data_IF_971283031174
#
_entry.id   IF_971283031174
#
_cell.length_a   1.000
_cell.length_b   1.000
_cell.length_c   1.000
_cell.angle_alpha   90.00
_cell.angle_beta   90.00
_cell.angle_gamma   90.00
#
_symmetry.space_group_name_H-M   'P 1'
#
loop_
_entity.id
_entity.type
_entity.pdbx_description
1 polymer ?
#
# COMPACT_ATOMS: atom_id res chain seq x y z
N UNK A 1 13.54 -8.23 -29.48
CA UNK A 1 14.59 -8.95 -28.89
C UNK A 1 15.40 -8.63 -27.70
N UNK A 2 15.95 -7.21 -27.94
CA UNK A 2 16.84 -6.41 -26.83
C UNK A 2 16.14 -5.88 -25.66
N UNK A 3 15.06 -5.56 -25.43
CA UNK A 3 14.43 -4.81 -24.48
C UNK A 3 13.67 -5.90 -23.24
N UNK A 4 12.97 -7.07 -23.97
CA UNK A 4 12.57 -8.04 -22.82
C UNK A 4 13.85 -8.63 -22.29
N UNK A 5 15.29 -8.41 -22.05
CA UNK A 5 16.39 -8.57 -22.24
C UNK A 5 16.82 -7.62 -20.88
N UNK A 6 16.77 -6.76 -21.09
CA UNK A 6 17.12 -5.45 -20.02
C UNK A 6 16.00 -5.73 -19.15
N UNK A 7 14.92 -5.63 -19.23
CA UNK A 7 13.73 -5.16 -18.39
C UNK A 7 13.79 -6.29 -17.28
N UNK A 8 14.33 -8.08 -17.89
CA UNK A 8 14.56 -8.75 -17.08
C UNK A 8 15.79 -8.42 -16.11
N UNK A 9 16.97 -7.81 -16.65
CA UNK A 9 17.89 -7.93 -16.18
C UNK A 9 18.02 -6.49 -15.12
N UNK A 10 17.36 -5.37 -15.48
CA UNK A 10 17.54 -4.34 -14.35
C UNK A 10 16.22 -4.66 -13.40
N UNK A 11 15.48 -5.63 -13.63
CA UNK A 11 14.37 -6.23 -12.58
C UNK A 11 15.19 -6.93 -11.60
N UNK A 12 15.69 -7.88 -12.18
CA UNK A 12 16.40 -9.01 -11.69
C UNK A 12 17.65 -7.89 -10.50
N UNK A 13 18.27 -7.35 -11.00
CA UNK A 13 19.17 -6.64 -10.08
C UNK A 13 18.48 -5.62 -9.46
N UNK A 14 17.32 -4.85 -9.76
CA UNK A 14 16.66 -3.89 -8.82
C UNK A 14 16.12 -4.74 -7.66
N UNK A 15 15.36 -6.44 -7.97
CA UNK A 15 14.56 -6.84 -6.84
C UNK A 15 15.84 -7.52 -5.83
N UNK A 16 17.03 -7.95 -6.60
CA UNK A 16 18.14 -8.35 -5.59
C UNK A 16 18.49 -7.53 -4.74
N UNK A 17 18.87 -6.05 -5.38
CA UNK A 17 19.19 -5.28 -4.13
C UNK A 17 18.20 -4.85 -3.19
N UNK A 18 16.95 -4.94 -3.48
CA UNK A 18 15.99 -4.44 -2.16
C UNK A 18 15.91 -5.75 -1.28
N UNK A 19 15.84 -6.99 -1.82
CA UNK A 19 16.37 -7.78 -0.91
C UNK A 19 17.13 -8.11 -0.16
N UNK A 20 18.84 -7.58 -1.02
CA UNK A 20 19.76 -7.75 -0.10
C UNK A 20 19.67 -6.72 0.80
N UNK A 21 19.34 -5.71 0.74
CA UNK A 21 19.08 -4.43 1.59
C UNK A 21 18.06 -4.89 2.74
N UNK A 22 17.10 -5.54 2.53
CA UNK A 22 16.19 -6.27 3.50
C UNK A 22 16.79 -6.97 4.26
N UNK A 23 17.69 -7.66 3.85
CA UNK A 23 18.55 -8.87 4.90
C UNK A 23 19.22 -8.43 5.20
N UNK A 24 20.31 -7.54 4.62
CA UNK A 24 21.31 -6.93 5.81
C UNK A 24 21.56 -5.87 6.55
N UNK A 25 20.10 -5.23 6.29
CA UNK A 25 20.18 -4.09 7.33
C UNK A 25 19.44 -4.30 8.28
N UNK A 26 19.67 -4.37 9.62
CA UNK A 26 18.15 -4.03 10.43
C UNK A 26 17.67 -3.37 10.55
N UNK A 27 16.36 -3.34 10.97
CA UNK A 27 15.15 -2.72 10.49
C UNK A 27 15.07 -1.44 11.15
N UNK A 28 15.01 -0.27 10.67
CA UNK A 28 15.55 1.07 12.14
C UNK A 28 13.95 1.41 12.38
N UNK A 29 14.04 0.84 13.40
CA UNK A 29 12.40 0.96 14.58
C UNK A 29 12.49 2.55 15.50
N UNK A 30 12.94 3.88 14.34
CA UNK A 30 12.38 4.74 15.14
C UNK A 30 11.38 5.68 14.57
N UNK A 31 10.98 6.77 15.26
CA UNK A 31 9.75 7.56 15.35
C UNK A 31 8.31 6.62 15.01
N UNK A 32 7.84 6.71 13.91
CA UNK A 32 6.47 6.30 13.52
C UNK A 32 6.83 4.49 13.12
N UNK A 33 8.39 4.43 12.31
CA UNK A 33 8.49 2.87 12.95
C UNK A 33 8.29 1.72 14.21
N UNK A 34 8.54 2.67 14.91
CA UNK A 34 8.67 2.10 15.96
C UNK A 34 7.05 2.17 16.33
N UNK A 35 6.02 3.13 16.49
CA UNK A 35 4.94 2.86 16.39
C UNK A 35 4.01 1.99 15.78
N UNK A 36 4.32 1.90 14.36
CA UNK A 36 4.00 0.14 13.39
C UNK A 36 4.31 -0.53 14.31
N UNK A 37 5.49 -0.82 14.39
CA UNK A 37 5.95 -2.21 15.25
C UNK A 37 5.21 -2.30 16.45
N UNK A 38 5.07 -1.84 17.54
CA UNK A 38 4.14 -1.20 18.99
C UNK A 38 2.74 -1.81 18.41
N UNK A 39 2.03 -0.73 17.58
CA UNK A 39 0.45 -1.29 17.53
C UNK A 39 0.35 -2.76 16.97
N UNK A 40 1.25 -3.38 15.53
CA UNK A 40 1.04 -4.38 15.30
C UNK A 40 1.69 -5.42 16.46
N UNK A 41 2.67 -5.27 17.23
CA UNK A 41 2.76 -6.19 17.97
C UNK A 41 1.77 -6.04 18.98
N UNK A 42 1.18 -5.42 19.93
CA UNK A 42 0.61 -5.40 20.68
C UNK A 42 -1.19 -6.05 20.00
N UNK A 43 -1.28 -5.52 18.75
CA UNK A 43 -2.55 -6.27 18.62
C UNK A 43 -2.39 -7.97 18.26
N UNK A 44 -1.12 -8.33 17.49
CA UNK A 44 -0.71 -10.15 17.63
C UNK A 44 -1.00 -10.46 19.19
N UNK A 45 -0.35 -9.92 20.12
CA UNK A 45 -0.28 -10.35 21.11
C UNK A 45 -1.51 -10.12 22.26
N UNK A 46 -2.37 -9.07 22.15
CA UNK A 46 -3.33 -8.72 23.36
C UNK A 46 -4.52 -8.08 22.94
N UNK A 47 -4.60 -8.75 21.52
CA UNK A 47 -6.02 -8.01 20.80
C UNK A 47 -6.51 -6.01 20.45
N UNK A 48 -5.49 -5.49 21.09
CA UNK A 48 -5.29 -4.41 21.38
C UNK A 48 -4.44 -3.66 20.43
N UNK A 49 -5.36 -2.12 20.11
CA UNK A 49 -5.22 -1.64 19.19
C UNK A 49 -4.26 -0.27 20.04
N UNK A 50 -2.87 -0.24 20.31
CA UNK A 50 -2.28 0.65 21.36
C UNK A 50 -1.09 0.76 20.79
N UNK A 51 0.10 2.39 21.20
CA UNK A 51 1.15 2.19 21.11
C UNK A 51 1.82 2.75 22.73
N UNK A 52 2.92 2.39 22.95
CA UNK A 52 3.35 2.65 24.17
C UNK A 52 4.39 3.31 24.64
N UNK A 53 4.63 4.30 23.30
CA UNK A 53 6.15 5.35 22.60
C UNK A 53 5.43 6.57 23.47
N UNK A 54 3.96 7.01 23.17
CA UNK A 54 3.42 8.30 23.53
C UNK A 54 2.77 8.26 24.80
N UNK A 55 2.43 6.71 25.53
CA UNK A 55 1.45 6.76 27.17
C UNK A 55 2.35 7.32 28.13
N UNK A 56 2.13 8.40 28.55
CA UNK A 56 1.86 9.12 29.82
C UNK A 56 2.31 7.93 31.08
N UNK A 57 2.68 8.22 32.67
CA UNK A 57 2.08 7.17 33.52
C UNK A 57 0.70 6.88 33.33
N UNK A 58 -0.68 8.09 33.37
CA UNK A 58 -1.57 8.50 33.38
C UNK A 58 -2.65 7.67 32.04
N UNK A 59 -1.99 7.78 30.76
CA UNK A 59 -2.80 6.93 29.43
C UNK A 59 -2.32 5.44 30.12
N UNK A 60 -1.72 4.92 30.57
CA UNK A 60 -1.77 3.26 31.77
C UNK A 60 -2.67 3.77 32.18
N UNK A 61 -2.94 3.94 33.09
CA UNK A 61 -3.88 3.74 34.77
C UNK A 61 -4.98 4.31 34.12
N UNK A 62 -5.71 5.06 33.08
CA UNK A 62 -6.76 5.70 32.19
C UNK A 62 -7.03 4.62 31.22
N UNK A 63 -6.45 4.12 30.70
CA UNK A 63 -6.99 3.09 29.54
C UNK A 63 -7.18 4.06 28.10
N UNK A 64 -6.87 5.35 28.10
CA UNK A 64 -6.83 6.19 27.23
C UNK A 64 -5.71 6.32 26.50
N UNK A 65 -5.72 5.13 25.25
CA UNK A 65 -4.72 4.75 24.28
C UNK A 65 -5.39 5.82 23.14
N UNK A 66 -4.86 7.47 22.72
CA UNK A 66 -4.97 7.78 21.59
C UNK A 66 -4.17 7.32 20.44
N UNK A 67 -5.07 6.52 19.67
CA UNK A 67 -4.33 6.33 18.16
C UNK A 67 -4.40 7.29 17.42
N UNK A 68 -2.83 7.56 16.96
CA UNK A 68 -2.53 8.75 16.20
C UNK A 68 -2.44 8.10 14.90
N UNK A 69 -2.28 7.00 14.66
CA UNK A 69 -2.18 6.13 13.47
C UNK A 69 -3.31 5.46 12.88
N UNK A 70 -3.28 5.82 11.64
CA UNK A 70 -4.55 4.96 10.80
C UNK A 70 -4.18 3.49 10.99
N UNK A 71 -5.10 2.41 10.94
CA UNK A 71 -4.47 1.30 10.97
C UNK A 71 -4.03 0.07 9.96
N UNK A 72 -4.45 0.52 8.67
CA UNK A 72 -4.13 -0.07 7.38
C UNK A 72 -3.02 -0.50 7.10
N UNK A 73 -1.57 0.25 7.48
CA UNK A 73 -0.20 -0.26 7.12
C UNK A 73 -0.03 -1.33 8.39
N UNK A 74 -0.55 -0.68 10.22
CA UNK A 74 -0.59 -1.37 11.19
C UNK A 74 -1.27 -3.24 11.13
N UNK A 75 -2.30 -3.06 10.33
CA UNK A 75 -2.75 -4.38 10.03
C UNK A 75 -1.92 -5.25 8.94
N UNK A 76 -1.60 -4.73 8.15
CA UNK A 76 -0.11 -5.71 7.15
C UNK A 76 0.81 -5.72 7.95
N UNK A 77 1.35 -5.15 8.74
CA UNK A 77 2.76 -5.43 9.29
C UNK A 77 2.05 -6.54 10.56
N UNK A 78 0.90 -6.63 11.08
CA UNK A 78 0.49 -7.06 12.37
C UNK A 78 0.10 -9.12 11.57
N UNK A 79 -0.31 -9.10 10.27
CA UNK A 79 -0.57 -9.88 9.51
C UNK A 79 0.78 -10.83 9.19
N UNK A 80 1.82 -10.04 8.82
CA UNK A 80 3.20 -10.68 8.55
C UNK A 80 3.92 -11.00 9.84
N UNK A 81 3.50 -10.47 11.02
CA UNK A 81 3.83 -10.75 12.70
C UNK A 81 3.41 -11.92 13.15
N UNK A 82 1.90 -12.64 12.73
CA UNK A 82 1.32 -13.60 12.88
C UNK A 82 2.05 -14.72 12.32
N UNK A 83 2.12 -14.80 10.78
CA UNK A 83 2.76 -15.95 9.83
C UNK A 83 4.18 -15.82 10.68
N UNK A 84 4.82 -14.75 10.73
CA UNK A 84 6.74 -14.93 11.21
C UNK A 84 7.36 -14.86 12.16
N UNK A 85 6.25 -14.45 13.43
CA UNK A 85 6.78 -14.30 14.78
C UNK A 85 7.11 -13.21 15.15
N UNK A 86 6.69 -12.11 14.69
CA UNK A 86 6.86 -10.28 15.29
C UNK A 86 8.09 -9.74 14.38
N UNK A 87 8.63 -10.69 13.27
CA UNK A 87 10.04 -10.63 12.68
C UNK A 87 9.91 -9.38 11.68
N UNK A 88 10.75 -7.84 12.11
CA UNK A 88 10.43 -7.10 11.45
C UNK A 88 11.55 -7.27 10.10
N UNK A 89 12.29 -8.44 10.15
CA UNK A 89 12.88 -8.75 8.48
C UNK A 89 12.30 -9.15 7.68
N UNK A 90 11.00 -10.04 7.99
CA UNK A 90 10.04 -10.55 7.55
C UNK A 90 9.49 -9.26 6.66
N UNK A 91 8.68 -8.42 7.57
CA UNK A 91 8.53 -7.44 7.05
C UNK A 91 8.76 -6.03 5.95
N UNK A 92 9.93 -6.18 6.40
CA UNK A 92 10.89 -5.30 5.41
C UNK A 92 11.45 -6.41 3.53
N UNK A 93 11.18 -7.49 3.98
CA UNK A 93 11.43 -8.08 3.28
C UNK A 93 10.31 -8.45 2.34
N UNK A 94 8.68 -8.25 2.82
CA UNK A 94 8.13 -8.37 1.68
C UNK A 94 7.16 -6.86 1.62
N UNK A 95 8.03 -5.77 2.52
CA UNK A 95 8.12 -4.47 1.58
C UNK A 95 9.03 -4.15 0.23
N UNK A 96 10.14 -4.87 0.48
CA UNK A 96 10.93 -4.96 -0.93
C UNK A 96 10.15 -5.49 -2.24
N UNK A 97 9.43 -6.94 -1.76
CA UNK A 97 8.70 -7.16 -2.55
C UNK A 97 7.61 -6.50 -3.18
N UNK A 98 6.93 -5.50 -2.63
CA UNK A 98 5.74 -4.96 -2.89
C UNK A 98 6.37 -3.30 -3.51
N UNK A 99 7.53 -2.76 -2.62
CA UNK A 99 8.21 -1.83 -4.27
C UNK A 99 8.40 -1.84 -5.30
N UNK A 100 9.34 -3.60 -5.30
CA UNK A 100 9.45 -4.16 -6.73
C UNK A 100 8.33 -4.12 -7.78
N UNK A 101 7.38 -4.68 -7.18
CA UNK A 101 5.67 -4.92 -7.89
C UNK A 101 5.34 -3.50 -8.35
N UNK A 102 5.24 -2.44 -7.44
CA UNK A 102 5.11 -0.80 -7.61
C UNK A 102 6.08 -0.86 -8.91
N UNK A 103 7.55 -0.68 -9.20
CA UNK A 103 8.16 -0.55 -10.16
C UNK A 103 7.46 -1.08 -11.68
N UNK A 104 6.99 -2.65 -11.24
CA UNK A 104 6.68 -3.05 -12.48
C UNK A 104 5.13 -2.39 -13.04
N UNK A 105 4.40 -2.06 -12.34
CA UNK A 105 2.88 -0.68 -12.49
C UNK A 105 3.29 0.22 -12.79
N UNK A 106 4.60 0.80 -12.28
CA UNK A 106 5.00 2.15 -13.27
C UNK A 106 5.16 2.15 -14.78
N UNK A 107 5.89 0.60 -15.00
CA UNK A 107 5.99 0.33 -16.25
C UNK A 107 4.83 0.14 -16.94
N UNK A 108 4.09 -0.46 -16.45
CA UNK A 108 2.59 -1.07 -17.18
C UNK A 108 1.76 0.58 -17.76
N UNK A 109 2.00 1.38 -15.90
CA UNK A 109 1.13 2.55 -16.36
C UNK A 109 1.99 3.42 -17.93
N UNK A 110 3.05 3.29 -17.78
CA UNK A 110 3.60 4.36 -19.00
C UNK A 110 3.62 4.00 -20.16
N UNK A 111 3.26 2.29 -20.64
CA UNK A 111 2.79 1.85 -21.52
C UNK A 111 1.77 2.68 -22.29
N UNK A 112 0.46 2.93 -21.35
CA UNK A 112 -0.55 3.50 -21.84
C UNK A 112 -0.17 4.70 -22.87
N UNK A 113 0.98 5.21 -22.64
CA UNK A 113 1.04 6.95 -23.32
C UNK A 113 2.46 6.23 -23.83
N UNK A 114 3.62 5.55 -23.76
CA UNK A 114 4.81 6.09 -23.85
C UNK A 114 5.13 4.65 -24.60
N UNK A 115 5.72 4.35 -25.36
CA UNK A 115 6.64 3.53 -26.52
C UNK A 115 7.51 2.57 -25.51
N UNK A 116 7.70 1.37 -25.69
CA UNK A 116 7.78 0.41 -24.91
C UNK A 116 9.55 0.95 -24.33
N UNK A 117 10.09 1.29 -25.30
CA UNK A 117 11.95 1.72 -24.78
C UNK A 117 11.56 2.83 -23.86
N UNK A 118 10.46 3.95 -24.09
CA UNK A 118 10.16 5.26 -22.66
C UNK A 118 10.09 4.85 -21.54
N UNK A 119 9.33 3.70 -21.76
CA UNK A 119 8.40 3.04 -20.62
C UNK A 119 9.54 2.49 -19.52
N UNK A 120 10.27 1.98 -20.65
CA UNK A 120 11.67 1.06 -19.29
C UNK A 120 12.47 2.29 -18.99
N UNK A 121 12.32 3.33 -19.24
CA UNK A 121 13.37 3.91 -18.71
C UNK A 121 12.55 4.70 -17.22
N UNK A 122 11.23 5.01 -17.49
CA UNK A 122 10.53 5.00 -16.29
C UNK A 122 10.62 3.75 -15.14
N UNK A 123 10.49 2.28 -15.64
CA UNK A 123 10.95 1.44 -14.47
C UNK A 123 12.40 1.40 -14.17
N UNK A 124 13.44 2.06 -14.95
CA UNK A 124 14.55 2.39 -14.94
C UNK A 124 14.90 3.23 -13.21
N UNK A 125 14.02 4.26 -13.69
CA UNK A 125 13.73 5.35 -12.74
C UNK A 125 13.46 4.74 -11.48
N UNK A 126 12.36 4.51 -11.49
CA UNK A 126 12.06 3.87 -10.08
C UNK A 126 12.67 2.86 -9.06
N UNK A 127 13.42 1.57 -10.28
CA UNK A 127 14.17 0.61 -9.59
C UNK A 127 15.61 1.44 -8.75
N UNK A 128 15.58 2.49 -8.91
CA UNK A 128 16.66 3.63 -7.82
C UNK A 128 16.08 3.92 -6.52
N UNK A 129 15.08 3.95 -6.16
CA UNK A 129 14.41 4.48 -5.22
C UNK A 129 14.41 3.28 -4.14
N UNK A 130 15.44 3.17 -3.44
CA UNK A 130 15.46 2.25 -2.24
C UNK A 130 15.50 2.50 -1.26
N UNK A 131 14.92 3.83 -0.95
CA UNK A 131 15.39 4.32 0.53
C UNK A 131 14.56 3.72 1.37
N UNK A 132 13.52 3.49 1.46
CA UNK A 132 12.26 2.95 2.03
C UNK A 132 12.32 1.62 2.64
N UNK A 133 13.46 0.47 1.56
CA UNK A 133 13.36 -0.61 1.94
C UNK A 133 13.65 -1.18 3.63
N UNK A 134 14.69 -0.56 4.11
CA UNK A 134 15.19 -1.38 5.50
C UNK A 134 14.12 -0.35 6.47
N UNK A 135 13.22 0.28 6.28
CA UNK A 135 12.39 0.80 7.01
C UNK A 135 10.73 0.70 7.08
N UNK A 136 10.38 0.21 8.29
CA UNK A 136 9.36 0.15 8.76
C UNK A 136 8.28 0.74 8.33
N UNK A 137 7.62 1.29 7.06
CA UNK A 137 7.04 2.83 6.88
C UNK A 137 5.97 2.28 5.48
N UNK A 138 4.79 3.21 5.91
CA UNK A 138 3.74 2.97 5.52
C UNK A 138 4.15 3.15 4.01
N UNK A 139 4.85 3.61 3.35
CA UNK A 139 5.23 4.34 1.98
C UNK A 139 5.32 3.16 0.70
N UNK A 140 5.90 2.02 1.27
CA UNK A 140 6.22 0.91 0.51
C UNK A 140 4.66 0.48 -0.04
N UNK A 141 4.07 0.12 1.17
CA UNK A 141 2.54 -0.68 1.00
C UNK A 141 1.73 0.16 0.25
N UNK A 142 1.52 1.88 0.82
CA UNK A 142 0.90 2.97 -0.36
C UNK A 142 0.70 2.87 -1.64
N UNK A 143 2.04 2.83 -1.93
CA UNK A 143 2.73 2.99 -3.34
C UNK A 143 1.98 1.89 -4.24
N UNK A 144 2.37 0.18 -3.18
CA UNK A 144 1.36 -0.31 -4.23
C UNK A 144 0.40 -0.54 -4.40
N UNK A 145 -0.41 -0.04 -3.39
CA UNK A 145 -2.24 -0.18 -3.64
C UNK A 145 -2.52 0.61 -4.34
N UNK A 146 -1.82 2.10 -4.27
CA UNK A 146 -2.06 2.95 -5.13
C UNK A 146 -2.14 2.98 -6.67
N UNK A 147 -1.04 2.49 -6.78
CA UNK A 147 -0.68 2.28 -8.36
C UNK A 147 -0.92 0.69 -9.00
N UNK A 148 -1.25 -0.17 -8.16
CA UNK A 148 -2.18 -1.25 -8.47
C UNK A 148 -3.89 -0.72 -8.83
N UNK A 149 -4.12 0.48 -8.14
CA UNK A 149 -5.06 0.84 -8.50
C UNK A 149 -5.49 1.26 -9.37
N UNK A 150 -4.51 2.81 -10.05
CA UNK A 150 -4.15 3.01 -10.97
C UNK A 150 -4.09 1.95 -12.31
N UNK A 151 -3.48 1.06 -12.54
CA UNK A 151 -3.39 0.22 -13.39
C UNK A 151 -4.54 -0.60 -13.30
N UNK A 152 -5.61 -0.63 -12.91
CA UNK A 152 -7.14 -1.65 -12.54
C UNK A 152 -7.85 -0.31 -13.55
N UNK A 153 -7.84 1.39 -12.87
CA UNK A 153 -8.93 2.08 -13.36
C UNK A 153 -8.32 2.58 -14.65
N UNK A 154 -7.01 2.46 -14.99
CA UNK A 154 -6.57 3.37 -16.46
C UNK A 154 -6.30 2.36 -17.62
N UNK A 155 -6.70 0.83 -17.54
CA UNK A 155 -7.09 -0.05 -18.09
C UNK A 155 -8.59 -0.72 -18.50
N UNK A 156 -8.43 -1.61 -19.51
CA UNK A 156 -9.98 -2.42 -19.79
C UNK A 156 -10.31 -2.75 -18.56
N UNK A 157 -9.88 -3.01 -17.55
CA UNK A 157 -9.97 -3.64 -16.33
C UNK A 157 -11.37 -3.12 -15.87
N UNK A 158 -11.25 -1.92 -15.52
CA UNK A 158 -12.30 -0.86 -15.05
C UNK A 158 -13.85 -1.04 -15.71
N UNK A 159 -13.58 -1.69 -16.77
CA UNK A 159 -15.10 -2.36 -17.55
C UNK A 159 -15.40 -3.69 -16.93
N UNK A 160 -14.80 -4.45 -16.11
CA UNK A 160 -15.26 -5.27 -15.41
C UNK A 160 -15.79 -5.18 -13.61
N UNK A 161 -16.93 -5.37 -13.11
CA UNK A 161 -17.46 -5.36 -12.04
C UNK A 161 -16.50 -5.79 -10.93
N UNK A 162 -15.95 -7.05 -10.71
CA UNK A 162 -15.11 -7.70 -10.00
C UNK A 162 -13.98 -6.54 -9.66
N UNK A 163 -13.18 -6.36 -10.98
CA UNK A 163 -12.16 -5.51 -10.78
C UNK A 163 -12.50 -4.08 -10.37
N UNK A 164 -13.75 -3.52 -10.02
CA UNK A 164 -14.17 -2.26 -9.86
C UNK A 164 -14.52 -2.23 -8.18
N UNK A 165 -14.77 -3.61 -8.02
CA UNK A 165 -14.87 -3.96 -6.46
C UNK A 165 -13.77 -3.99 -5.99
N UNK A 166 -12.99 -5.21 -6.43
CA UNK A 166 -10.91 -5.18 -6.00
C UNK A 166 -10.76 -3.71 -5.70
N UNK A 167 -10.98 -2.66 -6.61
CA UNK A 167 -10.60 -1.08 -6.61
C UNK A 167 -11.06 -0.30 -5.45
N UNK A 168 -12.17 -0.76 -5.52
CA UNK A 168 -13.13 -0.29 -3.84
C UNK A 168 -12.46 -0.61 -2.61
N UNK A 169 -12.00 -1.81 -2.34
CA UNK A 169 -11.08 -2.48 -1.55
C UNK A 169 -9.63 -2.18 -0.66
N UNK A 170 -9.28 -2.24 -2.41
CA UNK A 170 -7.39 -1.26 -2.26
C UNK A 170 -7.97 0.39 -1.85
N UNK A 171 -8.73 1.14 -2.55
CA UNK A 171 -8.93 2.41 -1.57
C UNK A 171 -9.56 2.79 -0.45
N UNK A 172 -9.95 1.87 0.00
CA UNK A 172 -10.50 1.65 1.01
C UNK A 172 -8.79 1.51 2.25
N UNK A 173 -8.28 0.52 1.64
CA UNK A 173 -7.15 -0.25 2.47
C UNK A 173 -6.00 1.28 2.30
N UNK A 174 -6.12 1.94 1.36
CA UNK A 174 -5.13 3.25 1.04
C UNK A 174 -5.70 4.06 1.86
N UNK A 175 -6.96 4.64 2.38
CA UNK A 175 -7.16 5.90 2.75
C UNK A 175 -7.23 5.15 5.00
N UNK A 176 -7.29 3.78 4.71
CA UNK A 176 -7.18 3.33 5.96
C UNK A 176 -5.00 3.23 6.41
N UNK A 177 -4.65 3.43 5.64
CA UNK A 177 -3.14 3.47 5.19
C UNK A 177 -2.69 4.98 5.68
N UNK A 178 -3.44 5.98 4.95
CA UNK A 178 -3.00 7.35 4.27
C UNK A 178 -4.06 7.98 4.64
N UNK A 179 -4.78 8.28 5.42
CA UNK A 179 -5.73 8.91 5.59
C UNK A 179 -6.34 10.50 4.56
N UNK A 180 -4.75 11.06 4.49
CA UNK A 180 -4.96 12.08 3.17
C UNK A 180 -5.26 11.69 1.84
N UNK A 181 -5.49 9.89 1.13
CA UNK A 181 -5.80 9.70 0.57
C UNK A 181 -7.03 10.24 0.07
N UNK A 182 -8.03 10.08 0.72
CA UNK A 182 -9.55 10.42 0.73
C UNK A 182 -9.24 11.76 -0.14
N UNK A 183 -8.59 12.79 -0.48
CA UNK A 183 -8.63 13.93 -1.52
C UNK A 183 -8.81 13.18 -2.82
N UNK A 184 -8.03 12.21 -3.34
CA UNK A 184 -8.41 11.60 -4.32
C UNK A 184 -9.69 10.78 -4.77
N UNK A 185 -10.56 10.21 -3.98
CA UNK A 185 -11.42 9.36 -4.14
C UNK A 185 -12.29 10.40 -4.95
N UNK A 186 -12.84 11.66 -4.79
CA UNK A 186 -13.43 12.24 -5.87
C UNK A 186 -12.96 12.32 -7.34
N UNK A 187 -11.98 12.30 -7.33
CA UNK A 187 -11.38 12.42 -8.68
C UNK A 187 -11.11 11.15 -9.95
N UNK A 188 -11.04 10.52 -8.22
CA UNK A 188 -10.80 8.90 -9.29
C UNK A 188 -13.02 8.43 -9.61
N UNK A 189 -13.45 9.00 -8.85
CA UNK A 189 -15.07 8.54 -9.12
C UNK A 189 -15.31 9.31 -10.54
N UNK A 190 -15.07 10.49 -10.14
CA UNK A 190 -15.33 11.65 -11.66
C UNK A 190 -14.11 10.92 -12.94
N UNK A 191 -13.43 10.48 -12.90
CA UNK A 191 -12.19 9.70 -13.94
C UNK A 191 -12.78 8.40 -14.53
N UNK A 192 -13.38 7.43 -13.32
CA UNK A 192 -14.50 6.37 -13.40
C UNK A 192 -15.81 6.40 -14.25
N UNK A 193 -16.20 7.66 -13.91
CA UNK A 193 -17.77 8.00 -14.56
C UNK A 193 -17.19 8.47 -16.19
N UNK A 194 -16.48 9.04 -16.11
CA UNK A 194 -16.09 9.82 -17.62
C UNK A 194 -15.27 8.24 -18.58
N UNK A 195 -15.27 7.72 -17.81
CA UNK A 195 -14.77 6.34 -18.60
C UNK A 195 -15.95 5.81 -19.63
N UNK A 196 -17.29 6.19 -19.06
CA UNK A 196 -18.38 4.83 -19.27
C UNK A 196 -19.63 5.72 -18.41
N UNK A 197 -20.21 6.97 -19.15
CA UNK A 197 -21.13 7.75 -19.22
C UNK A 197 -23.09 6.88 -18.94
N UNK A 198 -22.94 5.54 -19.53
CA UNK A 198 -24.14 4.83 -19.31
C UNK A 198 -24.56 4.39 -17.80
N UNK A 199 -25.43 4.13 -18.22
CA UNK A 199 -26.16 3.29 -16.05
C UNK A 199 -25.62 2.61 -15.72
N UNK A 200 -24.59 1.57 -16.34
CA UNK A 200 -23.48 0.54 -16.25
C UNK A 200 -22.38 0.91 -15.21
N UNK A 201 -22.04 2.22 -16.57
CA UNK A 201 -21.16 2.82 -15.57
C UNK A 201 -21.06 3.58 -13.93
N UNK A 202 -22.31 4.31 -13.85
CA UNK A 202 -22.60 4.52 -12.93
C UNK A 202 -22.59 4.01 -12.11
N UNK A 203 -23.67 2.57 -11.83
CA UNK A 203 -23.64 1.90 -11.12
C UNK A 203 -21.99 1.12 -11.06
N UNK A 204 -21.00 0.97 -11.54
CA UNK A 204 -20.20 0.26 -10.92
C UNK A 204 -19.01 1.38 -10.50
N UNK A 205 -19.44 2.66 -10.09
CA UNK A 205 -18.55 3.87 -9.66
C UNK A 205 -19.05 4.00 -8.61
N UNK A 206 -20.54 3.74 -8.49
CA UNK A 206 -21.47 3.93 -6.58
C UNK A 206 -20.70 2.94 -5.86
N UNK A 207 -20.61 1.63 -6.70
CA UNK A 207 -20.13 0.31 -5.71
C UNK A 207 -19.18 0.12 -5.98
N UNK A 208 -17.77 0.84 -6.22
CA UNK A 208 -16.72 1.16 -5.89
C UNK A 208 -16.46 2.13 -4.58
N UNK A 209 -18.00 3.10 -4.75
CA UNK A 209 -17.32 4.11 -3.81
C UNK A 209 -18.28 3.27 -2.57
N UNK A 210 -19.17 2.37 -2.80
CA UNK A 210 -19.91 1.82 -1.53
C UNK A 210 -18.72 0.41 -0.78
N UNK A 211 -18.38 -0.10 -1.71
CA UNK A 211 -17.43 -0.77 -1.05
C UNK A 211 -16.04 -0.34 -0.06
N UNK A 212 -15.75 0.93 -0.86
CA UNK A 212 -14.68 2.13 -0.26
C UNK A 212 -15.00 2.10 1.05
N UNK A 213 -16.30 2.54 1.08
CA UNK A 213 -16.67 3.15 2.88
C UNK A 213 -17.38 2.38 3.34
N UNK A 214 -17.27 0.43 3.15
CA UNK A 214 -17.68 -0.33 3.74
C UNK A 214 -16.32 -1.12 3.91
N UNK A 215 -15.37 -0.80 3.27
CA UNK A 215 -13.61 -1.44 3.95
C UNK A 215 -13.65 -0.14 4.98
N UNK A 216 -14.24 1.08 5.16
CA UNK A 216 -13.31 2.20 6.37
C UNK A 216 -14.49 2.02 7.25
N UNK A 217 -15.94 2.00 6.88
CA UNK A 217 -16.79 1.64 7.89
C UNK A 217 -16.43 1.09 9.33
N UNK A 218 -15.63 -0.06 9.48
CA UNK A 218 -15.73 -0.64 10.86
C UNK A 218 -14.28 -0.08 12.06
N UNK A 219 -13.46 1.02 11.02
CA UNK A 219 -12.26 1.39 11.64
C UNK A 219 -13.24 2.79 12.12
N UNK A 220 -14.22 3.83 11.90
CA UNK A 220 -14.71 4.37 12.09
C UNK A 220 -15.92 4.55 12.93
N UNK A 221 -16.21 3.33 13.12
CA UNK A 221 -17.19 2.84 13.77
C UNK A 221 -16.91 2.12 15.08
N UNK A 222 -15.70 2.72 15.36
CA UNK A 222 -14.84 1.83 16.49
C UNK A 222 -14.70 2.90 17.16
N UNK A 223 -15.53 4.20 17.71
CA UNK A 223 -15.60 5.07 18.67
C UNK A 223 -15.94 4.83 19.62
#
# INVERSE_FOLDING_TARGET
MKLNRWLFLVGALGLGLRIALALSIKPVLLYDSLEYHQYAEHLVKEHRYYATVWSTPQATLTGNFYSTRAPGYVFFVAGIYEIFGGNDRAVSVVQALLDFISGIFVFLLARNWLKPGHAFFAFLGYQLLLVYVPMLMSEAFFLFLFLFSLWIVCGKRSQSLSWMALNGILWGMLILTKPESVIFAPLFFGYALSRDYSRTGLLKSLLWLAIMAAAIAPWLWRG
#
